data_IF_432092996879
#
_entry.id   IF_432092996879
#
_cell.length_a   1.000
_cell.length_b   1.000
_cell.length_c   1.000
_cell.angle_alpha   90.00
_cell.angle_beta   90.00
_cell.angle_gamma   90.00
#
_symmetry.space_group_name_H-M   'P 1'
#
loop_
_entity.id
_entity.type
_entity.pdbx_description
1 polymer ?
#
# COMPACT_ATOMS: atom_id res chain seq x y z
N UNK A 1 -19.57 10.08 -11.75
CA UNK A 1 -18.90 11.84 -10.92
C UNK A 1 -19.72 11.97 -9.89
N UNK A 2 -20.03 11.03 -9.42
CA UNK A 2 -19.95 10.99 -7.95
C UNK A 2 -18.99 10.05 -6.71
N UNK A 3 -17.60 9.39 -7.55
CA UNK A 3 -17.04 8.68 -6.90
C UNK A 3 -15.77 9.34 -6.08
N UNK A 4 -15.33 10.66 -6.96
CA UNK A 4 -14.06 11.32 -6.82
C UNK A 4 -14.43 12.54 -5.48
N UNK A 5 -15.36 12.91 -5.35
CA UNK A 5 -15.84 13.67 -3.69
C UNK A 5 -15.19 12.67 -2.73
N UNK A 6 -16.59 11.61 -2.61
CA UNK A 6 -15.91 10.72 -1.39
C UNK A 6 -14.72 10.16 -1.40
N UNK A 7 -14.16 10.18 -2.36
CA UNK A 7 -12.41 9.40 -2.08
C UNK A 7 -11.17 11.17 -1.65
N UNK A 8 -11.24 11.98 -2.01
CA UNK A 8 -11.07 13.37 -1.66
C UNK A 8 -11.10 13.19 -0.23
N UNK A 9 -12.76 13.05 -0.04
CA UNK A 9 -12.96 13.31 1.33
C UNK A 9 -12.74 12.31 2.53
N UNK A 10 -12.22 10.98 1.90
CA UNK A 10 -11.74 9.72 2.17
C UNK A 10 -10.33 10.04 3.07
N UNK A 11 -9.23 10.43 2.39
CA UNK A 11 -8.04 10.91 2.54
C UNK A 11 -7.96 12.22 3.47
N UNK A 12 -8.80 13.47 3.13
CA UNK A 12 -8.89 14.47 3.94
C UNK A 12 -8.84 13.79 5.18
N UNK A 13 -10.06 13.13 5.83
CA UNK A 13 -10.22 12.70 6.99
C UNK A 13 -9.31 11.82 7.85
N UNK A 14 -8.53 11.04 6.89
CA UNK A 14 -7.42 10.30 6.73
C UNK A 14 -6.16 11.05 7.77
N UNK A 15 -5.79 12.22 6.38
CA UNK A 15 -5.04 13.30 6.88
C UNK A 15 -5.28 13.98 8.41
N UNK A 16 -6.84 14.65 8.83
CA UNK A 16 -7.17 15.18 9.90
C UNK A 16 -6.85 14.43 11.35
N UNK A 17 -7.10 13.12 10.93
CA UNK A 17 -6.69 12.37 11.90
C UNK A 17 -5.17 12.27 12.02
N UNK A 18 -4.40 12.19 11.19
CA UNK A 18 -2.89 11.70 11.40
C UNK A 18 -2.31 13.72 12.41
N UNK A 19 -3.03 14.85 11.45
CA UNK A 19 -2.61 16.05 11.99
C UNK A 19 -3.04 16.39 13.57
N UNK A 20 -4.05 15.89 13.99
CA UNK A 20 -4.54 16.13 15.28
C UNK A 20 -3.61 15.22 16.12
N UNK A 21 -3.01 14.22 15.28
CA UNK A 21 -1.70 13.17 16.34
C UNK A 21 -0.55 13.72 16.70
N UNK A 22 -0.37 14.22 15.36
CA UNK A 22 1.12 14.97 15.17
C UNK A 22 1.44 16.21 16.14
N UNK A 23 0.30 16.83 15.91
CA UNK A 23 0.64 18.50 16.69
C UNK A 23 1.03 17.67 17.91
N UNK A 24 0.86 16.87 18.60
CA UNK A 24 1.01 16.80 20.45
C UNK A 24 2.72 16.45 20.20
N UNK A 25 3.25 15.75 18.80
CA UNK A 25 4.20 14.63 18.97
C UNK A 25 5.30 15.14 17.77
N UNK A 26 6.67 15.08 17.33
CA UNK A 26 7.53 15.08 16.31
C UNK A 26 8.09 13.80 16.55
N UNK A 27 7.72 12.94 14.88
CA UNK A 27 8.36 11.90 14.65
C UNK A 27 9.89 12.24 13.38
N UNK A 28 10.72 11.72 13.85
CA UNK A 28 12.01 11.85 12.88
C UNK A 28 11.94 11.02 11.77
N UNK A 29 11.14 9.53 11.82
CA UNK A 29 10.53 8.67 10.83
C UNK A 29 9.46 8.31 10.83
N UNK A 30 8.66 7.88 9.82
CA UNK A 30 7.41 8.09 9.51
C UNK A 30 7.44 6.22 8.86
N UNK A 31 6.38 5.42 9.15
CA UNK A 31 6.25 4.51 8.36
C UNK A 31 4.45 4.40 7.94
N UNK A 32 4.28 4.52 6.86
CA UNK A 32 2.88 4.05 6.36
C UNK A 32 2.56 2.73 6.15
N UNK A 33 1.73 2.18 6.28
CA UNK A 33 0.79 1.11 6.02
C UNK A 33 -0.23 1.03 5.41
N UNK A 34 -1.03 0.64 4.41
CA UNK A 34 -1.94 0.74 3.93
C UNK A 34 -2.65 -0.60 3.00
N UNK A 35 -3.96 -1.23 3.64
CA UNK A 35 -4.56 -2.05 2.59
C UNK A 35 -5.45 -1.72 1.93
N UNK A 36 -5.94 -2.27 0.87
CA UNK A 36 -6.86 -2.46 -0.24
C UNK A 36 -7.71 -0.57 -0.11
N UNK A 37 -8.33 -0.43 -0.31
CA UNK A 37 -9.46 0.77 0.64
C UNK A 37 -8.11 1.62 0.54
N UNK A 38 -7.48 1.52 1.91
CA UNK A 38 -6.48 2.21 2.69
C UNK A 38 -5.04 2.84 1.58
N UNK A 39 -5.13 2.24 0.86
CA UNK A 39 -4.12 2.77 -0.17
C UNK A 39 -4.60 4.22 -1.57
N UNK A 40 -5.79 4.23 -1.07
CA UNK A 40 -6.79 5.59 -1.56
C UNK A 40 -5.78 6.81 -0.80
N UNK A 41 -5.94 6.58 0.43
CA UNK A 41 -5.27 7.66 0.93
C UNK A 41 -3.96 7.73 0.78
N UNK A 42 -2.95 6.53 0.83
CA UNK A 42 -1.66 6.52 0.99
C UNK A 42 -1.30 7.23 0.02
N UNK A 43 -1.49 7.18 -1.19
CA UNK A 43 -1.11 7.72 -2.47
C UNK A 43 -1.18 9.29 -2.49
N UNK A 44 -2.18 9.92 -1.82
CA UNK A 44 -2.26 11.58 -1.26
C UNK A 44 -1.17 11.80 0.01
N UNK A 45 -0.94 10.79 0.85
CA UNK A 45 -0.18 10.96 1.82
C UNK A 45 1.16 11.08 1.33
N UNK A 46 1.68 10.39 0.66
CA UNK A 46 3.09 10.30 0.12
C UNK A 46 3.40 11.43 -0.82
N UNK A 47 2.33 12.35 -1.55
CA UNK A 47 2.38 13.42 -2.47
C UNK A 47 3.03 14.76 -0.99
N UNK A 48 2.59 14.58 0.30
CA UNK A 48 2.90 15.55 1.13
C UNK A 48 4.09 15.41 1.12
N UNK A 49 5.10 16.81 1.29
CA UNK A 49 6.61 16.68 1.33
C UNK A 49 7.00 17.03 2.62
N UNK A 50 6.00 16.89 3.88
CA UNK A 50 6.28 16.82 5.12
C UNK A 50 6.92 15.43 5.48
N UNK A 51 6.34 14.38 4.60
CA UNK A 51 6.38 12.93 4.54
C UNK A 51 7.73 12.32 3.31
N UNK A 52 8.62 13.22 3.22
CA UNK A 52 9.79 13.23 2.07
C UNK A 52 10.28 11.69 2.13
N UNK A 53 10.70 11.05 3.39
CA UNK A 53 11.89 10.31 4.09
C UNK A 53 10.86 9.18 4.58
N UNK A 54 9.65 9.19 4.11
CA UNK A 54 8.95 8.04 5.22
C UNK A 54 8.91 6.96 4.09
N UNK A 55 8.79 5.07 4.60
CA UNK A 55 8.56 4.40 4.02
C UNK A 55 7.04 3.84 4.34
N UNK A 56 6.91 3.31 2.90
CA UNK A 56 5.47 2.91 2.86
C UNK A 56 5.22 1.49 2.14
N UNK A 57 4.25 1.11 2.93
CA UNK A 57 4.17 -0.61 2.39
C UNK A 57 2.59 -0.51 2.22
N UNK A 58 2.31 -1.14 0.96
CA UNK A 58 1.10 -1.45 0.29
C UNK A 58 0.50 -2.59 -0.25
N UNK A 59 -0.16 -3.07 0.46
CA UNK A 59 -1.28 -3.94 0.77
C UNK A 59 -2.61 -4.96 0.11
N UNK A 60 -2.35 -5.12 -1.00
CA UNK A 60 -3.86 -5.25 -1.99
C UNK A 60 -4.11 -4.53 -2.23
N UNK A 61 -3.07 -3.41 -3.09
CA UNK A 61 -3.72 -2.16 -3.25
C UNK A 61 -4.37 -2.24 -4.75
N UNK A 62 -5.67 -1.22 -4.69
CA UNK A 62 -6.28 -1.07 -5.73
C UNK A 62 -6.18 -0.96 -6.78
N UNK A 63 -5.38 -1.08 -7.28
CA UNK A 63 -4.79 -1.31 -9.17
C UNK A 63 -5.63 -0.85 -9.94
N UNK A 64 -6.89 -1.16 -10.24
CA UNK A 64 -7.63 -0.57 -11.19
C UNK A 64 -7.50 0.48 -11.31
N UNK A 65 -7.36 1.55 -9.92
CA UNK A 65 -7.33 3.00 -9.90
C UNK A 65 -6.52 3.45 -10.29
N UNK A 66 -6.64 4.67 -10.97
CA UNK A 66 -5.17 5.49 -11.44
C UNK A 66 -4.30 6.16 -10.40
N UNK A 67 -5.13 6.51 -9.57
CA UNK A 67 -4.30 7.53 -8.34
C UNK A 67 -3.56 6.34 -7.64
N UNK A 68 -4.22 4.90 -7.05
CA UNK A 68 -3.83 3.88 -6.32
C UNK A 68 -2.11 3.73 -7.29
N UNK A 69 -2.40 3.84 -8.70
CA UNK A 69 -1.51 2.74 -9.10
C UNK A 69 -0.34 3.93 -9.64
N UNK A 70 -0.67 5.15 -10.41
CA UNK A 70 0.31 6.28 -10.45
C UNK A 70 0.99 6.66 -8.81
N UNK A 71 0.63 6.76 -7.58
CA UNK A 71 0.98 6.91 -6.61
C UNK A 71 2.42 5.49 -6.54
N UNK A 72 1.85 4.20 -6.59
CA UNK A 72 2.98 2.98 -6.95
C UNK A 72 4.04 3.43 -7.86
N UNK A 73 3.62 4.27 -8.93
CA UNK A 73 4.29 4.08 -10.32
C UNK A 73 5.36 5.18 -9.80
N UNK A 74 5.19 6.14 -9.64
CA UNK A 74 5.92 7.17 -9.79
C UNK A 74 6.05 7.38 -7.71
N UNK A 75 6.07 6.41 -7.15
CA UNK A 75 6.89 6.63 -5.58
C UNK A 75 7.98 6.73 -5.58
N UNK A 76 8.66 7.91 -4.40
CA UNK A 76 9.90 7.90 -4.59
C UNK A 76 10.03 7.76 -3.22
N UNK A 77 9.51 7.31 -2.14
CA UNK A 77 9.42 6.87 -0.45
C UNK A 77 10.46 5.47 -1.26
N UNK A 78 11.27 4.70 -0.25
CA UNK A 78 11.48 3.23 -0.26
C UNK A 78 10.06 2.57 -0.21
N UNK A 79 9.69 1.65 -0.70
CA UNK A 79 8.28 1.01 -0.17
C UNK A 79 8.09 -0.49 -0.36
N UNK A 80 7.16 -1.36 -0.01
CA UNK A 80 6.94 -2.73 -0.46
C UNK A 80 5.72 -2.88 -1.21
N UNK A 81 5.41 -3.73 -2.07
CA UNK A 81 4.06 -3.75 -2.23
C UNK A 81 3.58 -5.04 -2.24
N UNK A 82 2.69 -5.50 -1.56
CA UNK A 82 2.28 -7.34 -1.44
C UNK A 82 1.68 -7.47 -2.13
N UNK A 83 0.75 -8.52 -3.05
CA UNK A 83 -0.46 -8.49 -4.15
C UNK A 83 0.38 -9.82 -4.56
N UNK A 84 -1.61 -10.27 -4.10
CA UNK A 84 -1.77 -11.91 -4.83
C UNK A 84 -1.96 -12.31 -6.23
N UNK A 85 -1.87 -13.28 -6.95
CA UNK A 85 -1.94 -13.20 -8.32
C UNK A 85 -3.55 -13.95 -8.37
N UNK A 86 -4.27 -14.54 -7.55
CA UNK A 86 -6.06 -14.16 -7.65
C UNK A 86 -6.58 -13.58 -6.40
N UNK A 87 -5.44 -11.87 -6.51
CA UNK A 87 -6.80 -10.85 -5.94
C UNK A 87 -7.45 -9.98 -7.24
N UNK A 88 -8.88 -9.85 -6.85
CA UNK A 88 -8.93 -9.48 -8.20
C UNK A 88 -8.76 -8.41 -8.76
N UNK A 89 -7.57 -7.41 -7.26
CA UNK A 89 -7.14 -6.25 -7.81
C UNK A 89 -5.62 -6.04 -8.79
N UNK A 90 -5.45 -7.57 -8.57
CA UNK A 90 -4.47 -7.85 -9.59
C UNK A 90 -4.54 -7.46 -11.14
N UNK A 91 -3.66 -6.68 -12.04
CA UNK A 91 -3.86 -6.56 -12.71
C UNK A 91 -2.08 -6.71 -13.74
N UNK A 92 -2.01 -7.88 -14.53
CA UNK A 92 -0.59 -8.69 -15.01
C UNK A 92 0.11 -7.22 -15.74
N UNK A 93 -0.46 -6.70 -16.60
CA UNK A 93 0.49 -5.42 -17.23
C UNK A 93 0.43 -4.28 -16.41
N UNK A 94 0.03 -3.91 -15.41
CA UNK A 94 0.45 -3.16 -14.49
C UNK A 94 1.51 -3.57 -13.90
N UNK A 95 2.01 -4.45 -13.58
CA UNK A 95 2.83 -5.16 -12.31
C UNK A 95 4.52 -4.85 -13.36
N UNK A 96 4.54 -5.27 -14.76
CA UNK A 96 5.66 -4.84 -15.70
C UNK A 96 6.31 -3.27 -15.14
N UNK A 97 5.49 -2.27 -15.13
CA UNK A 97 5.76 -1.37 -14.81
C UNK A 97 6.79 -0.80 -14.16
N UNK A 98 5.63 -1.34 -12.53
CA UNK A 98 6.57 -1.40 -11.10
C UNK A 98 7.45 -1.81 -11.13
N UNK A 99 8.00 -3.03 -11.51
CA UNK A 99 8.68 -3.62 -11.26
C UNK A 99 10.42 -2.67 -11.51
N UNK A 100 9.79 -1.49 -12.84
CA UNK A 100 11.03 -0.70 -13.16
C UNK A 100 11.39 0.56 -12.14
N UNK A 101 10.28 0.37 -11.01
CA UNK A 101 10.55 1.44 -10.34
C UNK A 101 11.53 0.98 -8.86
N UNK A 102 13.08 1.94 -9.31
CA UNK A 102 14.02 1.14 -8.14
C UNK A 102 13.15 1.65 -6.51
N UNK A 103 12.68 2.10 -6.70
CA UNK A 103 12.10 2.25 -5.06
C UNK A 103 10.94 1.48 -4.69
N UNK A 104 10.83 0.85 -5.09
CA UNK A 104 9.56 -0.22 -4.85
C UNK A 104 10.27 -1.73 -5.33
N UNK A 105 9.91 -2.52 -4.08
CA UNK A 105 9.84 -3.71 -3.96
C UNK A 105 8.42 -4.29 -4.10
N UNK A 106 8.39 -5.36 -5.28
CA UNK A 106 6.90 -5.82 -5.17
C UNK A 106 7.39 -7.65 -4.96
N UNK A 107 6.29 -7.97 -4.30
CA UNK A 107 6.13 -9.06 -3.42
C UNK A 107 4.70 -9.50 -4.54
N UNK A 108 4.91 -10.69 -5.27
CA UNK A 108 3.26 -11.16 -6.04
C UNK A 108 3.80 -12.43 -5.50
N UNK A 109 2.25 -12.73 -4.47
CA UNK A 109 2.34 -14.02 -3.95
C UNK A 109 1.50 -15.09 -4.50
N UNK A 110 1.99 -16.08 -4.92
CA UNK A 110 1.07 -17.41 -5.47
C UNK A 110 0.26 -17.83 -5.23
N UNK A 111 -1.40 -17.49 -5.41
CA UNK A 111 -2.27 -18.94 -4.83
C UNK A 111 -2.77 -17.78 -4.11
N UNK A 112 -2.69 -16.08 -3.56
CA UNK A 112 -2.71 -15.47 -2.73
C UNK A 112 -4.14 -14.46 -3.13
N UNK A 113 -5.25 -14.54 -2.48
CA UNK A 113 -6.37 -13.59 -3.18
C UNK A 113 -6.06 -11.84 -2.00
N UNK A 114 -7.12 -11.19 -2.47
CA UNK A 114 -7.25 -10.14 -1.84
C UNK A 114 -6.91 -9.75 -0.33
N UNK A 115 -7.21 -10.71 0.87
CA UNK A 115 -6.97 -10.88 2.05
C UNK A 115 -5.18 -11.56 2.38
N UNK A 116 -4.61 -11.61 1.32
CA UNK A 116 -3.23 -12.63 1.45
C UNK A 116 -3.48 -13.37 2.02
N UNK A 117 -4.77 -14.48 1.85
CA UNK A 117 -4.79 -15.83 2.33
C UNK A 117 -5.19 -16.85 0.94
N UNK A 118 -5.03 -17.86 1.40
CA UNK A 118 -5.33 -18.86 0.24
C UNK A 118 -6.53 -19.49 1.03
N UNK A 119 -7.75 -19.67 -0.35
CA UNK A 119 -9.26 -20.13 0.60
C UNK A 119 -9.06 -21.44 1.06
N UNK A 120 -9.46 -21.99 2.16
CA UNK A 120 -9.91 -23.57 2.56
C UNK A 120 -8.56 -24.03 2.96
N UNK A 121 -7.55 -22.93 3.00
CA UNK A 121 -5.98 -23.69 3.45
C UNK A 121 -5.71 -22.73 4.61
N UNK A 122 -5.84 -23.18 5.56
CA UNK A 122 -5.55 -22.37 6.98
C UNK A 122 -4.29 -22.10 7.26
N UNK A 123 -3.67 -23.37 6.88
CA UNK A 123 -2.07 -23.09 7.56
C UNK A 123 -1.20 -22.72 6.20
N UNK A 124 -1.09 -23.05 5.24
CA UNK A 124 -0.76 -21.85 4.07
C UNK A 124 -1.02 -20.79 4.32
N UNK A 125 -2.35 -19.89 4.55
CA UNK A 125 -2.70 -18.51 4.76
C UNK A 125 -1.89 -17.99 5.96
N UNK A 126 -1.47 -18.92 6.90
CA UNK A 126 -0.41 -17.98 7.85
C UNK A 126 0.74 -18.40 7.69
N UNK A 127 1.13 -19.26 6.76
CA UNK A 127 2.70 -19.49 6.26
C UNK A 127 2.77 -18.05 5.27
N UNK A 128 1.92 -18.16 4.35
CA UNK A 128 2.29 -16.41 3.87
C UNK A 128 1.88 -15.00 4.55
N UNK A 129 1.46 -15.60 5.45
CA UNK A 129 0.95 -14.24 6.53
C UNK A 129 2.56 -13.75 6.85
N UNK A 130 2.84 -15.03 7.43
CA UNK A 130 4.40 -15.43 8.08
C UNK A 130 5.51 -14.32 7.41
N UNK A 131 5.50 -14.61 6.44
CA UNK A 131 6.21 -14.10 5.30
C UNK A 131 6.59 -12.75 5.30
N UNK A 132 5.10 -12.32 4.69
CA UNK A 132 4.90 -10.86 4.30
C UNK A 132 5.21 -10.61 5.86
N UNK A 133 5.23 -10.54 6.97
CA UNK A 133 4.97 -10.02 8.40
C UNK A 133 6.83 -10.06 8.38
N UNK A 134 7.48 -10.96 8.15
CA UNK A 134 8.75 -11.49 8.20
C UNK A 134 9.19 -10.41 7.02
N UNK A 135 9.20 -10.22 5.96
CA UNK A 135 9.55 -9.25 5.01
C UNK A 135 9.38 -7.74 5.08
N UNK A 136 8.35 -7.21 5.83
CA UNK A 136 7.88 -6.10 6.55
C UNK A 136 8.82 -5.62 7.75
N UNK A 137 8.93 -6.61 8.81
CA UNK A 137 9.93 -6.56 9.83
C UNK A 137 11.72 -6.40 9.30
N UNK A 138 12.60 -7.07 7.75
CA UNK A 138 13.55 -6.59 7.39
C UNK A 138 13.57 -5.54 6.73
N UNK A 139 12.23 -4.89 6.61
CA UNK A 139 12.48 -3.34 6.29
C UNK A 139 12.28 -2.31 6.72
N UNK A 140 11.65 -2.61 7.97
CA UNK A 140 11.70 -1.36 9.13
C UNK A 140 12.93 -0.99 9.61
#
# INVERSE_FOLDING_TARGET
MLTSLSEKQFAEDVQTVIDSILVKKSYANYVFTAKSIGTIALSQLLANRHYKDAKAIWLTPLLQRSDVYDGLLNCRHQGMCFIGDEDPCYIEEKLHPLKLNQKLTLHLIPGANHSLDQHHHAVDSIDILKDVIGKIDDFL
#
